data_IF_441689957648
#
_entry.id   IF_441689957648
#
_cell.length_a   1.000
_cell.length_b   1.000
_cell.length_c   1.000
_cell.angle_alpha   90.00
_cell.angle_beta   90.00
_cell.angle_gamma   90.00
#
_symmetry.space_group_name_H-M   'P 1'
#
loop_
_entity.id
_entity.type
_entity.pdbx_description
1 polymer ?
#
# COMPACT_ATOMS: atom_id res chain seq x y z
N UNK A 1 6.03 -62.13 14.59
CA UNK A 1 5.35 -61.18 15.58
C UNK A 1 4.73 -60.39 14.77
N UNK A 2 3.32 -60.31 13.79
CA UNK A 2 1.96 -60.50 13.91
C UNK A 2 1.76 -59.05 14.40
N UNK A 3 1.02 -57.98 13.76
CA UNK A 3 -0.28 -57.37 13.56
C UNK A 3 -0.42 -56.63 14.40
N UNK A 4 -1.00 -55.43 14.08
CA UNK A 4 -2.52 -55.44 13.26
C UNK A 4 -2.71 -53.68 12.78
N UNK A 5 -3.21 -53.20 12.08
CA UNK A 5 -3.77 -52.25 11.59
C UNK A 5 -5.37 -51.94 12.26
N UNK A 6 -5.27 -50.76 12.80
CA UNK A 6 -6.79 -50.11 12.77
C UNK A 6 -8.02 -48.84 11.81
N UNK A 7 -8.74 -49.29 11.30
CA UNK A 7 -9.78 -48.17 10.33
C UNK A 7 -10.91 -48.36 11.11
N UNK A 8 -11.10 -46.68 10.57
CA UNK A 8 -12.83 -46.80 10.15
C UNK A 8 -13.28 -45.06 11.72
N UNK A 9 -13.92 -44.47 10.79
CA UNK A 9 -15.13 -43.61 11.52
C UNK A 9 -15.98 -42.56 10.53
N UNK A 10 -16.63 -43.27 9.35
CA UNK A 10 -17.23 -41.98 8.35
C UNK A 10 -18.56 -42.47 8.84
N UNK A 11 -19.67 -41.48 8.97
CA UNK A 11 -21.03 -41.23 9.36
C UNK A 11 -21.51 -40.61 8.07
N UNK A 12 -22.31 -41.08 7.46
CA UNK A 12 -23.67 -40.38 6.45
C UNK A 12 -24.91 -41.00 7.28
N UNK A 13 -25.07 -39.72 7.28
CA UNK A 13 -26.83 -40.07 7.57
C UNK A 13 -27.72 -39.67 5.96
N UNK A 14 -28.04 -40.88 5.64
CA UNK A 14 -29.15 -40.52 4.57
C UNK A 14 -30.27 -40.35 4.91
N UNK A 15 -31.27 -40.00 4.64
CA UNK A 15 -33.15 -39.48 4.65
C UNK A 15 -33.84 -39.68 3.69
N UNK A 16 -34.20 -40.78 3.15
CA UNK A 16 -35.37 -40.79 2.28
C UNK A 16 -36.41 -40.75 2.79
N UNK A 17 -37.67 -39.35 2.35
CA UNK A 17 -39.01 -39.32 2.53
C UNK A 17 -39.79 -39.59 1.75
N UNK A 18 -40.52 -40.68 1.36
CA UNK A 18 -41.78 -41.51 1.06
C UNK A 18 -42.87 -40.07 0.23
N UNK A 19 -43.20 -40.01 -1.04
CA UNK A 19 -44.23 -39.73 -0.80
C UNK A 19 -45.26 -40.19 -1.84
N UNK A 20 -46.71 -40.41 -1.15
CA UNK A 20 -47.71 -40.94 -1.80
C UNK A 20 -48.35 -40.32 -2.82
N UNK A 21 -48.69 -41.05 -4.15
CA UNK A 21 -49.29 -40.61 -4.90
C UNK A 21 -50.81 -40.14 -5.20
N UNK A 22 -51.17 -39.20 -5.37
CA UNK A 22 -52.85 -38.76 -5.86
C UNK A 22 -52.83 -37.77 -6.37
N UNK A 23 -53.57 -37.97 -7.66
CA UNK A 23 -53.64 -37.59 -8.66
C UNK A 23 -55.20 -36.45 -8.73
N UNK A 24 -55.12 -35.37 -8.97
CA UNK A 24 -56.32 -34.78 -10.33
C UNK A 24 -55.84 -33.21 -10.09
N UNK A 25 -56.13 -33.00 -11.90
CA UNK A 25 -56.81 -32.12 -12.56
C UNK A 25 -57.15 -30.56 -12.30
N UNK A 26 -56.80 -29.90 -13.02
CA UNK A 26 -57.31 -28.35 -13.73
C UNK A 26 -57.80 -27.04 -12.64
N UNK A 27 -57.25 -26.27 -13.48
CA UNK A 27 -57.71 -24.94 -13.03
C UNK A 27 -56.94 -23.82 -12.97
N UNK A 28 -56.79 -22.72 -14.13
CA UNK A 28 -55.79 -21.78 -14.42
C UNK A 28 -56.64 -20.39 -13.87
N UNK A 29 -55.66 -19.72 -13.38
CA UNK A 29 -55.57 -18.25 -13.17
C UNK A 29 -56.62 -17.36 -11.92
N UNK A 30 -55.76 -15.91 -11.48
CA UNK A 30 -54.93 -16.14 -10.46
C UNK A 30 -55.47 -15.12 -9.43
N UNK A 31 -54.59 -14.25 -8.56
CA UNK A 31 -54.28 -13.02 -7.89
C UNK A 31 -54.01 -13.05 -6.25
N UNK A 32 -52.89 -12.42 -6.19
CA UNK A 32 -52.68 -11.28 -5.26
C UNK A 32 -51.77 -12.59 -3.92
N UNK A 33 -50.56 -11.81 -3.40
CA UNK A 33 -49.93 -10.85 -3.41
C UNK A 33 -48.00 -10.90 -2.65
N UNK A 34 -47.91 -9.59 -2.62
CA UNK A 34 -45.82 -10.13 -3.08
C UNK A 34 -45.10 -10.23 -2.14
N UNK A 35 -43.80 -10.16 -2.29
CA UNK A 35 -43.18 -10.08 -1.18
C UNK A 35 -42.02 -11.07 -0.76
N UNK A 36 -40.78 -11.26 -1.29
CA UNK A 36 -39.34 -11.41 -1.02
C UNK A 36 -38.33 -11.69 -2.02
N UNK A 37 -38.60 -10.26 -3.31
CA UNK A 37 -37.46 -10.59 -4.16
C UNK A 37 -36.27 -9.77 -3.49
N UNK A 38 -35.08 -10.71 -3.48
CA UNK A 38 -34.28 -10.30 -2.77
C UNK A 38 -33.44 -8.91 -3.79
N UNK A 39 -32.93 -8.45 -2.91
CA UNK A 39 -31.72 -7.22 -3.36
C UNK A 39 -30.45 -7.47 -4.15
N UNK A 40 -30.43 -8.66 -4.34
CA UNK A 40 -29.00 -8.62 -5.70
C UNK A 40 -29.57 -8.97 -6.95
N UNK A 41 -31.17 -9.45 -7.34
CA UNK A 41 -31.58 -9.50 -8.33
C UNK A 41 -31.83 -7.62 -9.64
N UNK A 42 -31.77 -6.85 -8.04
CA UNK A 42 -31.73 -5.32 -8.92
C UNK A 42 -30.84 -5.15 -9.52
N UNK A 43 -29.54 -5.65 -8.72
CA UNK A 43 -28.23 -4.98 -8.94
C UNK A 43 -27.25 -5.81 -10.35
N UNK A 44 -27.87 -6.58 -10.84
CA UNK A 44 -27.84 -7.59 -12.03
C UNK A 44 -28.57 -6.64 -13.07
N UNK A 45 -29.67 -6.49 -13.37
CA UNK A 45 -30.75 -5.48 -14.30
C UNK A 45 -30.08 -4.10 -14.41
N UNK A 46 -29.19 -3.54 -13.74
CA UNK A 46 -28.98 -2.04 -13.85
C UNK A 46 -28.27 -1.77 -14.98
N UNK A 47 -26.84 -2.95 -14.78
CA UNK A 47 -25.43 -3.33 -15.78
C UNK A 47 -25.94 -2.43 -17.34
N UNK A 48 -26.38 -2.92 -17.69
CA UNK A 48 -27.10 -3.31 -19.01
C UNK A 48 -27.24 -1.63 -20.28
N UNK A 49 -27.86 -0.76 -19.09
CA UNK A 49 -29.10 0.28 -19.59
C UNK A 49 -28.07 1.63 -19.71
N UNK A 50 -27.13 1.71 -21.07
CA UNK A 50 -26.89 3.23 -21.82
C UNK A 50 -26.52 2.75 -22.74
N UNK A 51 -28.30 2.83 -23.47
CA UNK A 51 -27.56 2.83 -24.96
C UNK A 51 -27.65 4.42 -25.58
N UNK A 52 -26.36 4.44 -26.20
CA UNK A 52 -26.72 5.02 -27.66
C UNK A 52 -27.69 6.20 -27.84
N UNK A 53 -27.42 7.66 -27.74
CA UNK A 53 -28.07 8.69 -28.34
C UNK A 53 -27.23 9.99 -28.48
N UNK A 54 -25.97 9.57 -29.51
CA UNK A 54 -25.51 10.55 -29.83
C UNK A 54 -25.07 10.44 -31.33
N UNK A 55 -25.33 11.09 -32.52
CA UNK A 55 -25.34 11.44 -34.10
C UNK A 55 -23.74 11.31 -34.11
N UNK A 56 -23.22 10.60 -35.35
CA UNK A 56 -22.10 10.71 -35.82
C UNK A 56 -21.52 11.70 -36.30
N UNK A 57 -20.30 12.08 -36.17
CA UNK A 57 -19.38 12.59 -36.30
C UNK A 57 -18.29 12.20 -36.60
N UNK A 58 -17.81 11.29 -37.77
CA UNK A 58 -16.67 10.76 -38.01
C UNK A 58 -15.90 11.77 -38.22
N UNK A 59 -15.06 12.41 -37.30
CA UNK A 59 -13.57 13.11 -37.54
C UNK A 59 -12.30 12.14 -37.07
N UNK A 60 -11.54 11.84 -38.86
CA UNK A 60 -10.97 10.97 -38.49
C UNK A 60 -9.50 12.04 -38.55
N UNK A 61 -8.26 11.21 -37.37
CA UNK A 61 -6.91 11.27 -37.57
C UNK A 61 -6.79 12.43 -36.48
N UNK A 62 -6.72 12.17 -35.20
CA UNK A 62 -5.07 12.39 -34.51
C UNK A 62 -4.35 11.07 -33.90
N UNK A 63 -3.12 11.07 -34.27
CA UNK A 63 -2.56 9.76 -34.08
C UNK A 63 -1.22 10.73 -32.99
N UNK A 64 -0.93 11.70 -32.74
CA UNK A 64 -0.04 12.42 -32.54
C UNK A 64 -0.14 14.01 -31.57
N UNK A 65 -0.26 13.86 -30.51
CA UNK A 65 -0.63 14.82 -29.90
C UNK A 65 -0.52 14.66 -28.77
N UNK A 66 0.67 14.63 -27.45
CA UNK A 66 1.53 15.31 -26.86
C UNK A 66 1.40 14.76 -25.61
N UNK A 67 2.71 14.38 -24.94
CA UNK A 67 3.11 14.25 -23.48
C UNK A 67 2.26 15.21 -22.91
N UNK A 68 1.23 15.67 -21.77
CA UNK A 68 1.64 16.75 -20.95
C UNK A 68 2.59 16.53 -19.73
N UNK A 69 3.23 17.18 -20.36
CA UNK A 69 4.45 17.69 -19.13
C UNK A 69 3.41 18.42 -17.97
N UNK A 70 3.80 18.17 -16.70
CA UNK A 70 2.75 18.59 -15.97
C UNK A 70 4.10 19.73 -15.34
N UNK A 71 3.16 20.99 -16.07
CA UNK A 71 4.04 22.14 -15.30
C UNK A 71 3.37 22.42 -13.99
N UNK A 72 4.20 22.48 -13.30
CA UNK A 72 4.00 22.83 -11.27
C UNK A 72 3.76 23.88 -11.59
N UNK A 73 2.74 25.15 -10.87
CA UNK A 73 2.21 26.62 -10.57
C UNK A 73 3.74 26.68 -9.51
N UNK A 74 4.58 27.14 -9.31
CA UNK A 74 5.64 27.89 -8.29
C UNK A 74 4.69 28.74 -7.61
N UNK A 75 4.48 28.21 -5.99
CA UNK A 75 4.70 29.54 -4.95
C UNK A 75 5.59 30.02 -4.46
N UNK A 76 5.43 31.21 -4.35
CA UNK A 76 6.32 32.01 -3.67
C UNK A 76 5.82 33.45 -2.96
N UNK A 77 5.67 33.69 -1.74
CA UNK A 77 6.40 33.05 -0.37
C UNK A 77 5.40 33.76 0.98
N UNK A 78 5.33 33.05 1.99
CA UNK A 78 5.49 33.76 3.26
C UNK A 78 4.67 34.87 4.16
N UNK A 79 3.83 34.71 5.27
CA UNK A 79 4.57 35.18 6.34
C UNK A 79 4.58 34.33 7.66
N UNK A 80 5.76 34.50 8.28
CA UNK A 80 6.17 34.05 9.58
C UNK A 80 5.39 35.49 10.98
N UNK A 81 5.63 34.99 11.83
CA UNK A 81 6.83 34.35 12.92
C UNK A 81 6.19 34.02 14.12
N UNK A 82 8.15 33.44 15.09
CA UNK A 82 8.24 33.62 16.21
C UNK A 82 8.15 32.44 17.30
N UNK A 83 8.62 31.90 18.46
CA UNK A 83 9.82 32.35 18.66
C UNK A 83 10.43 31.28 19.59
N UNK A 84 11.64 30.82 20.26
CA UNK A 84 12.09 30.47 21.21
C UNK A 84 12.12 28.85 21.96
N UNK A 85 12.96 28.12 22.43
CA UNK A 85 13.80 27.47 23.24
C UNK A 85 14.73 26.52 23.06
N UNK A 86 15.95 26.06 23.24
CA UNK A 86 17.30 26.86 23.88
C UNK A 86 18.34 25.81 23.58
N UNK A 87 19.00 26.80 22.72
CA UNK A 87 20.78 26.24 22.55
C UNK A 87 21.28 25.32 23.66
N UNK A 88 21.88 24.43 23.48
CA UNK A 88 23.11 23.57 23.99
C UNK A 88 23.99 23.50 22.87
N UNK A 89 25.19 24.13 22.77
CA UNK A 89 26.12 23.95 21.81
C UNK A 89 27.09 23.14 22.21
N UNK A 90 27.70 22.17 21.27
CA UNK A 90 28.92 21.98 21.53
C UNK A 90 29.48 21.32 19.92
N UNK A 91 30.40 22.24 19.64
CA UNK A 91 31.52 22.42 18.77
C UNK A 91 32.26 21.17 18.80
N UNK A 92 32.63 19.89 17.56
CA UNK A 92 33.72 19.43 17.48
C UNK A 92 33.58 19.23 15.61
N UNK A 93 34.67 20.12 15.02
CA UNK A 93 34.85 20.18 13.68
C UNK A 93 35.88 18.44 13.38
N UNK A 94 35.44 17.51 12.30
CA UNK A 94 36.50 17.57 12.14
C UNK A 94 35.36 16.64 10.33
N UNK A 95 36.11 17.59 9.43
CA UNK A 95 35.30 17.85 7.93
C UNK A 95 35.41 15.95 7.57
N UNK A 96 33.97 15.76 7.43
CA UNK A 96 33.05 15.17 7.17
C UNK A 96 31.79 16.01 6.08
N UNK A 97 32.14 15.88 4.75
CA UNK A 97 31.01 16.67 4.69
C UNK A 97 29.39 16.12 4.84
N UNK A 98 28.82 16.46 6.28
CA UNK A 98 27.60 15.89 6.97
C UNK A 98 26.67 16.39 5.78
N UNK A 99 25.83 15.79 5.75
CA UNK A 99 24.69 16.09 4.66
C UNK A 99 23.78 16.93 5.59
N UNK A 100 23.16 18.22 5.15
CA UNK A 100 22.31 19.51 5.81
C UNK A 100 21.64 18.15 6.84
N UNK A 101 20.95 18.62 8.06
CA UNK A 101 19.66 18.33 8.70
C UNK A 101 18.75 18.47 7.56
N UNK A 102 17.57 17.59 7.77
CA UNK A 102 16.10 17.91 6.83
C UNK A 102 15.22 19.17 7.85
N UNK A 103 15.02 19.56 7.12
CA UNK A 103 14.04 21.28 8.31
C UNK A 103 12.28 21.17 7.29
N UNK A 104 12.31 20.12 6.22
CA UNK A 104 11.21 20.05 5.46
C UNK A 104 9.88 19.79 5.08
N UNK A 105 9.33 19.32 6.79
CA UNK A 105 8.11 18.86 7.45
C UNK A 105 7.65 17.83 6.36
N UNK A 106 6.72 17.72 6.43
CA UNK A 106 5.59 16.61 5.64
C UNK A 106 5.11 14.76 6.27
N UNK A 107 4.44 14.74 5.91
CA UNK A 107 3.66 13.44 6.25
C UNK A 107 4.27 11.84 5.87
N UNK A 108 4.48 10.96 6.72
CA UNK A 108 5.54 9.52 5.92
C UNK A 108 4.59 9.12 4.72
N UNK A 109 2.85 9.31 4.66
CA UNK A 109 2.30 9.02 3.58
C UNK A 109 3.00 9.39 1.92
N UNK A 110 3.14 11.20 2.35
CA UNK A 110 4.15 12.03 1.26
C UNK A 110 5.56 11.59 0.93
N UNK A 111 5.76 11.19 1.97
CA UNK A 111 7.24 10.80 1.46
C UNK A 111 7.51 10.02 0.99
N UNK A 112 6.69 8.85 1.35
CA UNK A 112 6.81 7.40 0.42
C UNK A 112 6.33 7.35 -0.77
N UNK A 113 4.67 8.22 -1.10
CA UNK A 113 4.64 8.00 -2.21
C UNK A 113 5.52 8.90 -3.05
N UNK A 114 6.14 10.32 -2.56
CA UNK A 114 7.23 10.62 -3.29
C UNK A 114 8.85 10.03 -3.47
N UNK A 115 8.59 8.66 -2.95
CA UNK A 115 10.12 8.03 -3.30
C UNK A 115 9.66 6.80 -4.02
N UNK A 116 8.24 7.01 -4.39
CA UNK A 116 7.77 5.99 -5.32
C UNK A 116 7.39 4.39 -4.62
N UNK A 117 7.17 4.59 -3.76
CA UNK A 117 6.83 3.35 -2.96
C UNK A 117 5.04 2.84 -3.16
N UNK A 118 5.24 1.85 -3.73
CA UNK A 118 3.79 1.02 -3.69
C UNK A 118 3.39 1.43 -2.30
N UNK A 119 1.36 1.94 -2.53
CA UNK A 119 1.09 2.11 -0.84
C UNK A 119 0.46 0.31 -0.95
N UNK A 120 0.46 -0.42 -1.75
CA UNK A 120 0.82 -1.81 -0.54
C UNK A 120 1.85 -1.98 0.02
N UNK A 121 2.80 -1.31 -0.11
CA UNK A 121 4.71 -1.82 0.70
C UNK A 121 4.21 -0.86 1.97
N UNK A 122 3.29 0.48 1.92
CA UNK A 122 3.46 1.18 3.25
C UNK A 122 3.71 0.56 4.32
N UNK A 123 2.51 -0.48 4.80
CA UNK A 123 2.83 -1.40 5.84
C UNK A 123 4.27 -1.82 6.25
N UNK A 124 4.77 -2.12 5.24
CA UNK A 124 6.19 -3.01 5.36
C UNK A 124 7.43 -2.31 5.91
N UNK A 125 7.07 -0.73 5.18
CA UNK A 125 8.27 0.32 5.01
C UNK A 125 8.05 0.71 6.68
N UNK A 126 6.71 1.30 7.24
CA UNK A 126 6.90 1.75 8.19
C UNK A 126 6.54 1.09 9.26
N UNK A 127 6.76 -0.15 9.49
CA UNK A 127 7.66 -1.34 10.29
C UNK A 127 8.97 -1.21 10.40
N UNK A 128 9.59 -1.30 9.39
CA UNK A 128 10.86 -1.27 9.36
C UNK A 128 11.46 0.02 9.73
N UNK A 129 10.92 1.37 8.99
CA UNK A 129 11.76 2.82 9.14
C UNK A 129 10.98 3.11 10.49
N UNK A 130 10.02 2.64 11.29
CA UNK A 130 9.50 2.62 12.57
C UNK A 130 10.58 2.40 13.56
N UNK A 131 11.19 0.65 13.49
CA UNK A 131 12.23 0.45 13.94
C UNK A 131 13.63 1.24 14.01
N UNK A 132 14.38 1.37 12.46
CA UNK A 132 15.55 2.21 12.44
C UNK A 132 15.85 3.56 12.64
N UNK A 133 14.63 4.33 12.59
CA UNK A 133 14.83 5.52 13.16
C UNK A 133 13.67 6.31 13.85
N UNK A 134 12.38 5.37 14.12
CA UNK A 134 11.48 5.81 14.71
C UNK A 134 10.87 7.33 14.13
N UNK A 135 10.96 7.02 12.47
CA UNK A 135 10.46 8.08 11.49
C UNK A 135 10.63 9.46 12.43
N UNK A 136 12.31 9.23 12.42
CA UNK A 136 12.96 10.88 12.75
C UNK A 136 14.27 10.69 11.23
N UNK A 137 13.85 11.67 10.24
CA UNK A 137 15.15 11.76 9.16
C UNK A 137 15.90 12.42 9.44
N UNK A 138 16.28 12.87 10.44
CA UNK A 138 17.58 13.14 11.15
C UNK A 138 18.28 12.40 12.42
N UNK A 139 17.98 10.86 12.21
CA UNK A 139 18.44 9.57 13.45
C UNK A 139 19.68 9.69 12.82
N UNK A 140 20.46 9.39 13.80
CA UNK A 140 22.23 9.33 12.98
C UNK A 140 22.38 8.34 14.48
N UNK A 141 23.11 7.36 14.13
CA UNK A 141 23.49 6.18 15.17
C UNK A 141 24.88 6.86 15.59
N UNK A 142 25.18 6.91 16.76
CA UNK A 142 26.64 7.32 16.79
C UNK A 142 27.58 6.73 16.91
N UNK A 143 27.53 5.11 16.73
CA UNK A 143 28.30 4.19 16.61
C UNK A 143 28.65 3.45 15.40
N UNK A 144 27.81 3.75 14.73
CA UNK A 144 27.80 3.47 13.50
C UNK A 144 27.88 4.24 12.35
N UNK A 145 27.37 5.58 12.68
CA UNK A 145 27.58 6.58 11.30
C UNK A 145 26.14 6.31 10.78
N UNK A 146 25.68 5.45 10.65
CA UNK A 146 24.31 5.44 10.05
C UNK A 146 23.17 6.19 10.17
N UNK A 147 22.74 6.53 8.94
CA UNK A 147 21.68 8.15 9.14
C UNK A 147 20.66 7.65 8.54
N UNK A 148 19.43 8.95 8.72
CA UNK A 148 18.43 8.73 8.34
C UNK A 148 17.43 7.72 8.62
N UNK A 149 16.05 7.71 7.59
CA UNK A 149 14.83 7.27 8.02
C UNK A 149 15.35 5.66 8.21
N UNK A 150 16.01 5.43 6.94
CA UNK A 150 16.63 3.68 6.83
C UNK A 150 18.10 3.36 7.50
N UNK A 151 18.45 4.19 7.96
CA UNK A 151 20.09 3.89 8.38
C UNK A 151 20.87 3.28 7.48
N UNK A 152 20.87 4.33 6.43
CA UNK A 152 21.91 4.57 5.17
C UNK A 152 23.44 4.31 6.21
N UNK A 153 23.95 3.11 5.46
CA UNK A 153 25.52 3.05 6.20
C UNK A 153 26.44 2.60 5.19
N UNK A 154 27.62 4.13 4.49
CA UNK A 154 27.68 4.68 4.75
C UNK A 154 26.57 5.90 4.88
N UNK A 155 26.95 6.85 5.11
CA UNK A 155 25.38 8.01 5.05
C UNK A 155 26.31 8.70 3.73
N UNK A 156 27.48 9.00 3.42
CA UNK A 156 28.14 9.38 2.42
C UNK A 156 27.23 8.34 1.33
N UNK A 157 26.90 7.43 0.96
CA UNK A 157 26.04 6.74 -0.24
C UNK A 157 25.63 7.36 -1.41
N UNK A 158 24.70 8.07 -0.01
CA UNK A 158 23.94 9.02 -0.90
C UNK A 158 23.62 10.23 -0.92
N UNK A 159 23.44 11.34 -2.07
CA UNK A 159 23.56 12.82 -1.76
C UNK A 159 22.49 13.30 -0.71
N UNK A 160 22.70 13.89 0.04
CA UNK A 160 21.52 14.99 1.03
C UNK A 160 20.92 13.08 1.69
N UNK A 161 21.50 12.59 2.70
CA UNK A 161 21.23 11.22 3.40
C UNK A 161 20.33 11.33 4.26
N UNK A 162 19.49 12.37 4.92
CA UNK A 162 18.84 13.13 5.80
C UNK A 162 17.31 13.21 5.03
N UNK A 163 17.23 13.81 3.64
CA UNK A 163 16.07 13.70 3.02
C UNK A 163 15.37 12.38 2.86
N UNK A 164 13.82 12.74 3.09
CA UNK A 164 13.70 11.02 3.80
C UNK A 164 12.87 10.88 2.17
N UNK A 165 12.78 11.99 1.33
CA UNK A 165 12.51 11.48 -0.21
C UNK A 165 13.59 10.24 -0.63
N UNK A 166 15.19 11.34 -0.30
CA UNK A 166 16.33 10.35 -1.42
C UNK A 166 16.60 9.18 -0.32
N UNK A 167 16.44 9.36 1.02
CA UNK A 167 16.80 7.69 1.95
C UNK A 167 15.49 7.01 1.96
N UNK A 168 14.14 7.48 1.40
CA UNK A 168 13.28 6.41 0.96
C UNK A 168 13.44 5.54 -0.30
N UNK A 169 13.68 6.75 -1.34
CA UNK A 169 13.79 6.11 -2.60
C UNK A 169 15.14 5.15 -3.03
N UNK A 170 16.59 5.41 -1.92
CA UNK A 170 17.44 4.68 -2.12
C UNK A 170 16.95 3.50 -1.23
N UNK A 171 16.22 2.84 -0.16
CA UNK A 171 15.95 2.20 0.58
C UNK A 171 14.68 1.26 -0.22
N UNK A 172 13.99 1.47 -1.11
CA UNK A 172 13.28 1.45 -1.99
C UNK A 172 13.97 0.36 -3.32
N UNK A 173 14.76 0.97 -3.55
CA UNK A 173 15.62 0.17 -4.37
C UNK A 173 16.77 -0.70 -3.81
N UNK A 174 16.82 -0.61 -2.80
CA UNK A 174 17.66 -1.74 -1.88
C UNK A 174 16.92 -2.54 -1.63
N UNK A 175 15.65 -2.79 -0.72
CA UNK A 175 14.73 -3.74 -0.38
C UNK A 175 14.25 -4.45 -1.70
N UNK A 176 13.70 -4.07 -3.07
CA UNK A 176 13.57 -4.54 -4.00
C UNK A 176 15.07 -5.16 -4.83
N UNK A 177 16.22 -4.65 -4.95
CA UNK A 177 16.88 -5.70 -5.04
C UNK A 177 17.88 -6.58 -4.17
N UNK A 178 18.20 -6.60 -3.31
CA UNK A 178 18.26 -7.46 -1.69
C UNK A 178 17.60 -8.54 -1.57
N UNK A 179 16.29 -8.47 -1.19
CA UNK A 179 14.77 -8.51 -0.56
C UNK A 179 14.04 -9.15 -1.61
N UNK A 180 14.01 -8.55 -3.13
CA UNK A 180 12.74 -8.79 -4.15
C UNK A 180 11.78 -8.01 -4.00
N UNK A 181 11.56 -7.76 -2.51
CA UNK A 181 10.41 -6.83 -2.10
C UNK A 181 10.06 -6.45 -1.09
N UNK A 182 9.72 -5.71 -0.63
CA UNK A 182 9.55 -5.16 0.97
C UNK A 182 8.95 -6.22 1.89
N UNK A 183 8.15 -7.23 1.12
CA UNK A 183 7.37 -8.11 1.96
C UNK A 183 9.06 -8.57 2.57
N UNK A 184 9.49 -9.40 1.62
CA UNK A 184 10.86 -10.10 1.40
C UNK A 184 12.08 -9.41 2.54
N UNK A 185 12.12 -7.93 2.78
CA UNK A 185 12.91 -7.07 3.28
C UNK A 185 12.10 -7.04 4.77
N UNK A 186 10.75 -7.05 5.22
CA UNK A 186 10.56 -6.69 5.97
C UNK A 186 10.20 -8.95 6.92
N UNK A 187 10.47 -9.77 6.35
CA UNK A 187 10.12 -11.24 6.60
C UNK A 187 11.78 -11.56 7.02
N UNK A 188 12.97 -10.78 6.16
CA UNK A 188 14.31 -11.31 6.88
C UNK A 188 14.60 -10.23 8.19
N UNK A 189 13.91 -8.64 8.13
CA UNK A 189 14.14 -8.07 9.46
C UNK A 189 13.27 -8.61 10.89
N UNK A 190 12.24 -9.21 10.32
CA UNK A 190 11.15 -10.15 11.55
C UNK A 190 12.62 -10.96 12.47
N UNK A 191 13.25 -11.61 11.15
CA UNK A 191 13.94 -13.01 12.33
C UNK A 191 15.48 -12.63 12.33
N UNK A 192 15.79 -11.57 11.56
CA UNK A 192 17.34 -10.86 11.89
C UNK A 192 17.41 -9.54 12.41
N UNK A 193 16.91 -8.90 12.66
CA UNK A 193 16.04 -8.08 13.07
C UNK A 193 17.83 -6.36 12.77
N UNK A 194 17.84 -7.09 11.51
CA UNK A 194 19.05 -6.03 10.42
C UNK A 194 17.80 -5.91 9.40
N UNK A 195 18.67 -5.49 8.19
CA UNK A 195 18.41 -5.80 6.23
C UNK A 195 19.15 -4.95 5.57
#
# INVERSE_FOLDING_TARGET
MASLFAVLGVVAFGGAFVIPAGAALAGSAPESQPADSSLYDAAVAGAQQMTVDHVVVVSALDRTSSYEAYVTPTPTPTPEPVTTSSSSSSSASSGSYAAPAYTGGGSKEEWLAAAGIASSDWGYVDYIVGRESGWNPNATNSSSGACGLVQIYPCSKVDNGYDPVVNLSWANSYATGRYGSWAGAYEFWTTNHWW
#
